data_IF_647488865409
#
_entry.id   IF_647488865409
#
_cell.length_a   1.000
_cell.length_b   1.000
_cell.length_c   1.000
_cell.angle_alpha   90.00
_cell.angle_beta   90.00
_cell.angle_gamma   90.00
#
_symmetry.space_group_name_H-M   'P 1'
#
loop_
_entity.id
_entity.type
_entity.pdbx_description
1 polymer ?
#
# COMPACT_ATOMS: atom_id res chain seq x y z
N UNK A 1 -31.29 -17.93 5.23
CA UNK A 1 -31.07 -18.15 3.87
C UNK A 1 -31.38 -17.09 2.90
N UNK A 2 -30.26 -16.06 2.45
CA UNK A 2 -28.95 -16.09 2.52
C UNK A 2 -28.22 -15.30 2.84
N UNK A 3 -26.98 -14.99 3.58
CA UNK A 3 -26.59 -14.45 4.45
C UNK A 3 -25.02 -14.04 3.54
N UNK A 4 -24.85 -14.17 2.40
CA UNK A 4 -23.85 -13.61 1.53
C UNK A 4 -23.78 -12.47 2.08
N UNK A 5 -22.60 -12.26 2.40
CA UNK A 5 -22.01 -10.57 2.21
C UNK A 5 -22.77 -9.66 1.32
N UNK A 6 -23.03 -8.47 1.45
CA UNK A 6 -23.41 -7.25 0.29
C UNK A 6 -22.18 -7.74 -1.09
N UNK A 7 -22.65 -7.86 -2.25
CA UNK A 7 -21.60 -8.37 -3.19
C UNK A 7 -20.34 -7.16 -3.56
N UNK A 8 -21.27 -6.08 -3.23
CA UNK A 8 -20.12 -5.05 -3.42
C UNK A 8 -18.63 -4.79 -2.16
N UNK A 9 -18.69 -5.53 -1.16
CA UNK A 9 -18.33 -5.91 -0.03
C UNK A 9 -16.96 -6.91 -0.40
N UNK A 10 -17.77 -7.88 -0.75
CA UNK A 10 -16.91 -9.59 -1.43
C UNK A 10 -16.12 -8.52 -2.99
N UNK A 11 -16.61 -7.52 -3.36
CA UNK A 11 -15.72 -7.62 -4.53
C UNK A 11 -14.62 -5.78 -3.76
N UNK A 12 -14.89 -5.68 -2.73
CA UNK A 12 -13.94 -4.80 -2.05
C UNK A 12 -12.71 -5.56 -1.58
N UNK A 13 -13.02 -6.71 -0.95
CA UNK A 13 -12.16 -7.84 -0.53
C UNK A 13 -11.36 -8.14 -1.42
N UNK A 14 -11.45 -8.41 -2.32
CA UNK A 14 -10.95 -9.13 -3.70
C UNK A 14 -10.10 -7.90 -4.44
N UNK A 15 -10.24 -6.66 -4.38
CA UNK A 15 -9.91 -5.70 -4.85
C UNK A 15 -8.22 -5.04 -3.68
N UNK A 16 -8.68 -5.41 -2.52
CA UNK A 16 -7.75 -5.61 -1.27
C UNK A 16 -7.00 -6.71 -2.01
N UNK A 17 -7.10 -7.37 -2.12
CA UNK A 17 -6.28 -8.47 -2.68
C UNK A 17 -5.28 -8.24 -3.55
N UNK A 18 -6.08 -7.88 -4.42
CA UNK A 18 -5.33 -7.85 -5.98
C UNK A 18 -4.16 -6.66 -5.58
N UNK A 19 -4.35 -5.90 -4.53
CA UNK A 19 -3.43 -4.74 -4.39
C UNK A 19 -2.43 -5.21 -3.58
N UNK A 20 -2.85 -5.95 -2.00
CA UNK A 20 -1.55 -6.72 -1.65
C UNK A 20 -0.65 -7.27 -2.23
N UNK A 21 -1.06 -8.36 -3.48
CA UNK A 21 -0.78 -9.19 -4.67
C UNK A 21 0.21 -8.03 -5.50
N UNK A 22 0.07 -7.35 -5.88
CA UNK A 22 0.54 -5.87 -6.47
C UNK A 22 1.88 -5.15 -5.38
N UNK A 23 1.06 -4.88 -3.95
CA UNK A 23 2.06 -4.27 -3.61
C UNK A 23 3.46 -5.25 -3.06
N UNK A 24 3.38 -6.65 -2.69
CA UNK A 24 4.39 -7.51 -2.63
C UNK A 24 5.35 -7.30 -3.51
N UNK A 25 5.18 -7.37 -5.04
CA UNK A 25 5.90 -7.35 -6.23
C UNK A 25 6.47 -5.84 -6.88
N UNK A 26 6.07 -4.86 -5.66
CA UNK A 26 6.56 -3.64 -5.78
C UNK A 26 5.48 -2.81 -7.55
N UNK A 27 4.41 -3.20 -7.45
CA UNK A 27 3.69 -3.03 -8.69
C UNK A 27 2.79 -2.04 -8.23
N UNK A 28 3.20 -0.72 -7.96
CA UNK A 28 2.31 0.50 -7.30
C UNK A 28 1.62 0.84 -8.12
N UNK A 29 1.68 1.15 -9.48
CA UNK A 29 1.37 1.90 -10.64
C UNK A 29 -0.36 0.56 -9.84
N UNK A 30 -0.14 -0.58 -10.62
CA UNK A 30 -1.54 -1.62 -10.19
C UNK A 30 -2.18 -1.39 -8.96
N UNK A 31 -1.44 -0.53 -8.40
CA UNK A 31 -2.03 -0.69 -6.65
C UNK A 31 -2.84 1.03 -6.73
N UNK A 32 -2.42 1.58 -7.20
CA UNK A 32 -3.13 2.68 -7.29
C UNK A 32 -4.32 3.00 -8.50
N UNK A 33 -4.14 2.06 -9.39
CA UNK A 33 -5.50 1.67 -10.04
C UNK A 33 -6.14 1.29 -9.79
N UNK A 34 -6.25 0.44 -8.56
CA UNK A 34 -7.47 0.03 -8.36
C UNK A 34 -8.15 -0.01 -6.82
N UNK A 35 -7.57 1.52 -5.99
CA UNK A 35 -7.87 1.83 -5.20
C UNK A 35 -8.67 2.86 -5.80
N UNK A 36 -9.40 3.66 -6.85
CA UNK A 36 -10.42 3.96 -6.56
C UNK A 36 -11.57 3.92 -6.81
N UNK A 37 -11.42 2.37 -7.53
CA UNK A 37 -12.58 1.49 -7.42
C UNK A 37 -12.76 0.67 -6.57
N UNK A 38 -11.92 0.25 -5.07
CA UNK A 38 -12.17 -0.25 -4.04
C UNK A 38 -12.98 0.65 -3.14
N UNK A 39 -12.52 2.33 -3.11
CA UNK A 39 -13.10 3.22 -2.16
C UNK A 39 -14.93 3.98 -2.95
N UNK A 40 -14.60 3.26 -4.11
CA UNK A 40 -15.99 3.95 -4.87
C UNK A 40 -17.04 2.86 -4.07
N UNK A 41 -16.01 1.51 -3.42
CA UNK A 41 -17.36 0.63 -3.00
C UNK A 41 -17.03 0.95 -1.35
N UNK A 42 -15.85 0.77 -0.72
CA UNK A 42 -16.54 1.36 0.51
C UNK A 42 -17.37 2.41 1.16
N UNK A 43 -17.51 3.44 0.39
CA UNK A 43 -18.60 4.51 0.46
C UNK A 43 -20.04 4.60 0.68
N UNK A 44 -20.09 2.99 0.08
CA UNK A 44 -21.21 2.60 -0.08
C UNK A 44 -22.10 2.62 1.14
N UNK A 45 -23.75 2.73 1.57
CA UNK A 45 -24.16 2.05 2.67
C UNK A 45 -24.20 1.26 2.42
N UNK A 46 -24.31 0.39 3.37
CA UNK A 46 -24.36 -1.02 3.64
C UNK A 46 -25.26 -1.60 4.76
N UNK A 47 -26.36 -2.23 4.89
CA UNK A 47 -27.48 -2.45 5.62
C UNK A 47 -26.70 -3.06 7.05
N UNK A 48 -27.35 -2.91 8.08
CA UNK A 48 -26.30 -3.14 9.66
C UNK A 48 -27.00 -5.05 9.78
N UNK A 49 -25.81 -5.30 9.51
CA UNK A 49 -26.13 -7.21 10.11
C UNK A 49 -24.92 -7.56 9.95
N UNK A 50 -24.61 -9.11 10.87
CA UNK A 50 -23.87 -9.22 11.53
C UNK A 50 -22.68 -9.55 10.35
N UNK A 51 -23.14 -10.21 9.46
CA UNK A 51 -22.64 -10.52 7.86
C UNK A 51 -21.90 -9.74 7.18
N UNK A 52 -22.14 -8.19 7.42
CA UNK A 52 -21.79 -6.89 7.15
C UNK A 52 -20.85 -6.72 8.25
N UNK A 53 -20.77 -6.81 9.15
CA UNK A 53 -20.06 -6.90 10.18
C UNK A 53 -18.72 -7.72 10.15
N UNK A 54 -18.87 -8.77 9.93
CA UNK A 54 -18.04 -9.93 9.47
C UNK A 54 -17.11 -9.08 8.37
N UNK A 55 -17.97 -9.09 7.49
CA UNK A 55 -16.82 -8.54 6.23
C UNK A 55 -15.91 -7.20 6.56
N UNK A 56 -16.20 -6.45 6.68
CA UNK A 56 -16.21 -5.22 7.51
C UNK A 56 -14.87 -5.14 8.09
N UNK A 57 -14.85 -6.14 9.39
CA UNK A 57 -13.83 -6.87 10.01
C UNK A 57 -12.53 -7.39 9.45
N UNK A 58 -13.03 -8.06 8.17
CA UNK A 58 -11.90 -8.61 7.17
C UNK A 58 -11.24 -7.90 6.36
N UNK A 59 -12.34 -6.80 6.11
CA UNK A 59 -11.70 -5.41 5.02
C UNK A 59 -10.48 -4.43 6.07
N UNK A 60 -11.34 -4.42 7.68
CA UNK A 60 -10.31 -3.65 8.03
C UNK A 60 -8.77 -4.37 8.19
N UNK A 61 -9.14 -5.65 8.58
CA UNK A 61 -7.53 -6.32 8.34
C UNK A 61 -6.64 -6.42 7.09
N UNK A 62 -6.94 -6.95 6.53
CA UNK A 62 -6.76 -6.63 4.79
C UNK A 62 -6.21 -5.38 4.32
N UNK A 63 -6.54 -3.84 5.03
CA UNK A 63 -6.34 -2.48 4.78
C UNK A 63 -5.10 -2.22 6.05
N UNK A 64 -5.41 -2.62 6.74
CA UNK A 64 -4.05 -2.49 7.74
C UNK A 64 -2.91 -3.16 6.97
N UNK A 65 -2.84 -4.52 6.56
CA UNK A 65 -1.81 -5.36 5.98
C UNK A 65 -1.10 -4.52 5.10
N UNK A 66 -1.90 -3.90 4.02
CA UNK A 66 -1.89 -3.07 2.41
C UNK A 66 -0.82 -1.69 3.49
N UNK A 67 -1.40 -1.13 4.54
CA UNK A 67 -0.80 0.39 4.69
C UNK A 67 0.44 -0.26 5.64
N UNK A 68 0.85 -1.36 6.26
CA UNK A 68 2.24 -1.89 6.85
C UNK A 68 3.17 -1.85 5.52
N UNK A 69 2.81 -3.13 4.18
CA UNK A 69 3.59 -3.23 3.40
C UNK A 69 3.78 -1.46 2.14
N UNK A 70 2.93 -0.76 2.30
CA UNK A 70 3.22 1.01 2.14
C UNK A 70 4.27 0.94 2.60
N UNK A 71 3.85 1.29 4.17
CA UNK A 71 5.46 2.13 5.04
C UNK A 71 6.40 1.48 4.99
N UNK A 72 6.50 0.13 4.81
CA UNK A 72 7.98 -0.70 4.57
C UNK A 72 8.48 -0.45 3.02
N UNK A 73 7.89 -0.05 2.41
CA UNK A 73 8.50 0.05 0.99
C UNK A 73 8.71 1.78 0.84
N UNK A 74 8.16 2.74 1.73
CA UNK A 74 9.01 4.00 1.80
C UNK A 74 9.81 4.24 2.98
N UNK A 75 10.34 3.11 3.35
CA UNK A 75 11.04 3.17 4.49
C UNK A 75 12.36 2.81 3.63
N UNK A 76 12.22 1.78 2.90
CA UNK A 76 13.33 0.86 1.66
C UNK A 76 13.40 2.39 0.85
N UNK A 77 12.65 3.04 0.38
CA UNK A 77 13.13 3.93 -1.13
C UNK A 77 14.16 5.04 0.28
N UNK A 78 13.45 5.34 1.58
CA UNK A 78 14.14 6.79 2.16
C UNK A 78 15.55 5.93 2.10
N UNK A 79 15.79 4.83 2.71
CA UNK A 79 17.26 4.28 2.89
C UNK A 79 17.78 4.34 1.41
N UNK A 80 17.87 4.21 0.35
CA UNK A 80 18.16 3.94 -0.75
C UNK A 80 18.70 5.17 -0.88
N UNK A 81 17.43 6.40 -0.83
CA UNK A 81 18.17 8.30 -1.18
C UNK A 81 18.73 8.32 0.22
N UNK A 82 19.42 8.22 1.03
CA UNK A 82 20.12 8.44 2.27
C UNK A 82 21.05 7.93 1.69
N UNK A 83 21.58 6.92 1.26
CA UNK A 83 22.88 5.39 0.90
C UNK A 83 23.13 7.29 -0.80
N UNK A 84 22.12 6.88 -1.30
CA UNK A 84 22.71 8.12 -2.40
C UNK A 84 23.51 9.00 -1.88
N UNK A 85 23.27 10.02 -1.92
CA UNK A 85 23.15 11.16 -1.01
C UNK A 85 24.39 11.24 0.34
N UNK A 86 24.31 10.09 0.59
CA UNK A 86 26.02 9.95 1.57
C UNK A 86 26.73 9.47 0.62
N UNK A 87 26.80 9.26 -0.46
CA UNK A 87 27.65 8.37 -1.49
C UNK A 87 28.26 9.63 -2.21
N UNK A 88 27.24 10.36 -2.44
CA UNK A 88 27.25 11.42 -3.15
C UNK A 88 28.71 12.83 -2.36
N UNK A 89 28.12 12.97 -1.32
CA UNK A 89 28.69 13.65 -0.07
C UNK A 89 30.54 13.17 -0.19
N UNK A 90 30.38 11.89 0.04
CA UNK A 90 31.88 11.71 0.29
C UNK A 90 32.57 11.35 -1.31
N UNK A 91 31.95 11.47 -2.12
CA UNK A 91 32.45 11.70 -3.58
C UNK A 91 33.16 12.99 -3.58
N UNK A 92 31.99 14.07 -3.25
CA UNK A 92 32.53 15.37 -3.73
C UNK A 92 33.62 15.53 -2.69
N UNK A 93 33.48 15.30 -1.31
CA UNK A 93 34.61 15.74 -0.26
C UNK A 93 36.33 14.64 -0.52
N UNK A 94 35.79 13.92 -1.80
CA UNK A 94 37.58 13.21 -2.06
C UNK A 94 37.86 14.27 -3.30
N UNK A 95 36.80 14.57 -4.14
CA UNK A 95 37.48 15.46 -5.26
C UNK A 95 37.83 16.90 -4.70
N UNK A 96 36.94 17.64 -3.86
CA UNK A 96 37.64 18.94 -3.16
C UNK A 96 39.06 18.66 -2.38
N UNK A 97 38.99 17.38 -1.75
CA UNK A 97 40.67 17.09 -1.17
C UNK A 97 41.34 17.20 -1.97
N UNK A 98 41.09 16.45 -3.73
CA UNK A 98 42.42 16.02 -4.16
C UNK A 98 42.74 16.78 -5.34
N UNK A 99 41.38 18.22 -5.44
CA UNK A 99 41.84 19.34 -5.92
C UNK A 99 42.50 20.59 -5.85
N UNK A 100 42.50 20.33 -3.90
CA UNK A 100 43.09 21.55 -3.47
C UNK A 100 44.53 21.13 -3.25
N UNK A 101 45.57 20.76 -4.50
CA UNK A 101 46.50 20.74 -4.86
C UNK A 101 47.58 21.74 -5.84
#
# INVERSE_FOLDING_TARGET
MSDSGPPDLDRAVQLIGQMLDAARVGDWPRVTSLQPECDALLRRRYPAGESTRQVLLALQAQHRNLSELVAQARDGIARELARHAQTHRALSAYLDSSGAR
#
